data_IF_129589185510
#
_entry.id   IF_129589185510
#
_cell.length_a   1.000
_cell.length_b   1.000
_cell.length_c   1.000
_cell.angle_alpha   90.00
_cell.angle_beta   90.00
_cell.angle_gamma   90.00
#
_symmetry.space_group_name_H-M   'P 1'
#
loop_
_entity.id
_entity.type
_entity.pdbx_description
1 polymer ?
#
# COMPACT_ATOMS: atom_id res chain seq x y z
N UNK A 1 -7.63 18.57 4.41
CA UNK A 1 -7.83 16.57 5.00
C UNK A 1 -6.82 15.83 5.01
N UNK A 2 -5.93 15.87 6.21
CA UNK A 2 -4.78 14.67 6.15
C UNK A 2 -4.92 13.55 6.11
N UNK A 3 -4.48 12.87 4.61
CA UNK A 3 -4.15 11.68 4.41
C UNK A 3 -3.68 10.83 5.21
N UNK A 4 -2.50 11.59 5.71
CA UNK A 4 -1.53 10.24 6.42
C UNK A 4 -1.37 10.71 8.19
N UNK A 5 -1.70 9.79 8.58
CA UNK A 5 -2.04 9.89 9.95
C UNK A 5 -0.45 10.51 10.90
N UNK A 6 0.97 10.01 10.00
CA UNK A 6 1.81 10.05 10.25
C UNK A 6 3.13 10.92 8.78
N UNK A 7 3.77 11.62 9.27
CA UNK A 7 4.37 12.37 8.20
C UNK A 7 6.04 11.70 8.13
N UNK A 8 6.70 11.94 6.72
CA UNK A 8 8.15 12.03 7.01
C UNK A 8 8.69 12.94 7.58
N UNK A 9 9.63 11.78 7.62
CA UNK A 9 10.75 12.67 8.62
C UNK A 9 10.20 12.57 10.12
N UNK A 10 8.86 11.96 10.52
CA UNK A 10 8.43 11.71 11.84
C UNK A 10 9.00 10.36 12.36
N UNK A 11 9.62 10.48 13.67
CA UNK A 11 10.25 9.30 14.27
C UNK A 11 9.72 8.65 15.35
N UNK A 12 9.53 7.56 15.17
CA UNK A 12 8.87 6.68 16.14
C UNK A 12 9.33 5.58 16.82
N UNK A 13 8.87 5.08 18.14
CA UNK A 13 9.73 3.94 18.36
C UNK A 13 8.81 2.52 18.27
N UNK A 14 9.51 1.09 18.04
CA UNK A 14 8.68 0.35 18.02
C UNK A 14 7.80 -0.42 19.15
N UNK A 15 6.77 -0.63 19.22
CA UNK A 15 6.23 -1.58 20.81
C UNK A 15 6.90 -2.40 21.35
N UNK A 16 7.34 -2.16 22.42
CA UNK A 16 8.46 -2.41 23.06
C UNK A 16 9.68 -2.04 23.49
N UNK A 17 9.42 -0.89 22.65
CA UNK A 17 10.88 0.07 22.45
C UNK A 17 12.22 -0.65 21.86
N UNK A 18 12.64 -1.41 21.20
CA UNK A 18 13.29 -2.42 20.90
C UNK A 18 13.96 -1.34 19.90
N UNK A 19 13.08 -1.18 18.66
CA UNK A 19 13.51 -0.43 18.00
C UNK A 19 13.49 1.52 17.56
N UNK A 20 14.02 1.66 17.23
CA UNK A 20 13.35 3.63 16.12
C UNK A 20 13.48 3.56 15.06
N UNK A 21 12.12 4.25 14.43
CA UNK A 21 12.40 3.84 13.01
C UNK A 21 11.59 5.54 12.62
N UNK A 22 12.49 6.08 11.48
CA UNK A 22 12.13 7.25 10.77
C UNK A 22 11.78 6.77 9.66
N UNK A 23 10.27 7.88 9.41
CA UNK A 23 9.31 7.85 8.16
C UNK A 23 10.25 8.25 7.30
N UNK A 24 9.94 7.73 5.84
CA UNK A 24 10.60 7.77 4.91
C UNK A 24 9.56 8.77 4.18
N UNK A 25 8.35 7.58 3.91
CA UNK A 25 7.04 7.85 2.99
C UNK A 25 5.75 6.95 3.66
N UNK A 26 5.06 7.29 3.55
CA UNK A 26 3.58 6.33 3.10
C UNK A 26 3.54 5.76 1.69
N UNK A 27 3.27 4.21 2.14
CA UNK A 27 2.87 3.17 0.71
C UNK A 27 2.50 2.38 0.67
N UNK A 28 1.65 2.36 -0.64
CA UNK A 28 1.02 1.20 -0.45
C UNK A 28 1.57 -0.34 -1.21
N UNK A 29 1.34 -1.42 -0.67
CA UNK A 29 1.92 -2.70 -0.81
C UNK A 29 1.24 -3.34 -1.42
N UNK A 30 1.59 -4.30 -2.56
CA UNK A 30 1.47 -4.85 -4.04
C UNK A 30 2.37 -6.06 -3.66
N UNK A 31 1.22 -7.71 -3.24
CA UNK A 31 1.77 -8.86 -3.32
C UNK A 31 1.98 -9.19 -4.27
N UNK A 32 2.95 -10.39 -4.66
CA UNK A 32 3.07 -11.16 -5.87
C UNK A 32 2.07 -12.65 -5.40
N UNK A 33 1.29 -13.40 -5.81
CA UNK A 33 0.96 -14.67 -5.37
C UNK A 33 1.72 -15.19 -4.67
N UNK A 34 2.47 -15.16 -5.81
CA UNK A 34 3.91 -16.21 -5.00
C UNK A 34 4.47 -16.00 -3.68
N UNK A 35 4.45 -14.71 -3.68
CA UNK A 35 5.42 -14.06 -2.41
C UNK A 35 4.57 -14.32 -1.00
N UNK A 36 2.91 -14.95 -1.55
CA UNK A 36 2.63 -15.03 0.14
C UNK A 36 2.22 -16.41 0.25
N UNK A 37 2.50 -16.91 1.80
CA UNK A 37 2.32 -18.20 2.12
C UNK A 37 1.31 -18.96 2.01
N UNK A 38 1.30 -20.11 1.18
CA UNK A 38 -0.04 -21.28 1.35
C UNK A 38 -0.83 -21.27 2.01
N UNK A 39 -2.19 -21.32 2.44
CA UNK A 39 -3.18 -21.00 1.19
C UNK A 39 -4.04 -19.63 1.36
N UNK A 40 -2.95 -18.86 1.55
CA UNK A 40 -3.88 -17.11 1.86
C UNK A 40 -4.42 -16.55 0.75
N UNK A 41 -3.74 -17.21 -0.57
CA UNK A 41 -4.71 -16.97 -2.09
C UNK A 41 -6.20 -17.25 -1.89
N UNK A 42 -6.11 -18.72 -1.26
CA UNK A 42 -7.78 -19.06 -1.32
C UNK A 42 -8.52 -18.00 -0.08
N UNK A 43 -7.80 -17.36 0.70
CA UNK A 43 -9.22 -17.01 1.84
C UNK A 43 -9.89 -15.79 0.83
N UNK A 44 -9.04 -14.65 -0.06
CA UNK A 44 -9.49 -13.81 -0.17
C UNK A 44 -10.00 -13.91 -1.66
N UNK A 45 -9.83 -14.96 -2.35
CA UNK A 45 -10.86 -15.27 -3.30
C UNK A 45 -11.93 -16.16 -2.70
N UNK A 46 -13.09 -15.43 -2.61
CA UNK A 46 -14.15 -16.09 -2.17
C UNK A 46 -14.84 -16.87 -3.21
N UNK A 47 -14.23 -17.55 -4.10
CA UNK A 47 -14.42 -18.55 -5.39
C UNK A 47 -13.29 -19.17 -5.81
N UNK A 48 -13.75 -19.49 -7.04
CA UNK A 48 -13.03 -20.28 -8.12
C UNK A 48 -11.83 -20.14 -8.34
N UNK A 49 -10.89 -20.94 -8.05
CA UNK A 49 -9.47 -21.08 -8.52
C UNK A 49 -8.97 -20.59 -9.91
N UNK A 50 -8.26 -19.26 -10.07
CA UNK A 50 -8.08 -18.92 -11.43
C UNK A 50 -7.47 -20.17 -12.56
N UNK A 51 -8.34 -19.64 -13.89
CA UNK A 51 -7.59 -20.75 -14.51
C UNK A 51 -6.18 -20.91 -14.91
N UNK A 52 -5.84 -22.04 -14.88
CA UNK A 52 -4.49 -22.77 -14.75
C UNK A 52 -4.00 -22.12 -16.48
N UNK A 53 -4.48 -21.69 -17.50
CA UNK A 53 -3.89 -20.84 -18.67
C UNK A 53 -3.53 -19.16 -18.33
N UNK A 54 -3.59 -18.87 -17.24
CA UNK A 54 -3.80 -17.48 -17.18
C UNK A 54 -2.34 -16.78 -16.19
N UNK A 55 -1.29 -16.87 -17.27
CA UNK A 55 0.06 -16.78 -16.84
C UNK A 55 0.48 -15.05 -16.55
N UNK A 56 1.30 -14.71 -15.45
CA UNK A 56 1.98 -13.06 -15.11
C UNK A 56 1.30 -13.15 -13.85
N UNK A 57 1.61 -12.22 -12.97
CA UNK A 57 2.02 -11.25 -12.08
C UNK A 57 0.23 -10.95 -11.40
N UNK A 58 0.00 -11.65 -10.20
CA UNK A 58 -1.09 -11.01 -9.59
C UNK A 58 -0.86 -10.61 -8.11
N UNK A 59 -0.79 -8.92 -8.77
CA UNK A 59 -0.56 -8.44 -7.66
C UNK A 59 -1.79 -8.21 -6.79
N UNK A 60 -1.94 -8.78 -5.41
CA UNK A 60 -3.00 -8.83 -4.44
C UNK A 60 -2.54 -7.25 -3.73
N UNK A 61 -3.29 -6.34 -3.07
CA UNK A 61 -2.99 -5.80 -2.08
C UNK A 61 -2.53 -5.98 -1.06
N UNK A 62 -2.29 -5.29 0.19
CA UNK A 62 -1.65 -5.69 1.25
C UNK A 62 -3.63 -5.26 2.02
N UNK A 63 -3.73 -6.87 2.77
CA UNK A 63 -4.86 -6.76 3.28
C UNK A 63 -4.85 -5.50 4.95
N UNK A 64 -3.42 -5.66 5.33
CA UNK A 64 -3.25 -4.96 6.11
C UNK A 64 -3.82 -2.98 6.12
N UNK A 65 -3.28 -2.81 4.74
CA UNK A 65 -3.48 -1.69 4.43
C UNK A 65 -4.73 -1.48 4.57
N UNK A 66 -6.14 -1.97 4.89
CA UNK A 66 -7.62 -1.86 4.52
C UNK A 66 -7.45 -0.89 5.73
N UNK A 67 -7.39 -1.34 7.18
CA UNK A 67 -7.43 -0.64 8.14
C UNK A 67 -6.28 0.28 9.14
N UNK A 68 -4.83 -0.57 9.13
CA UNK A 68 -3.39 0.54 9.20
C UNK A 68 -2.81 1.17 7.89
N UNK A 69 -2.16 1.89 8.36
CA UNK A 69 -1.26 2.63 7.28
C UNK A 69 -0.20 1.62 7.14
N UNK A 70 0.85 1.90 6.32
CA UNK A 70 1.90 1.38 6.17
C UNK A 70 3.07 2.57 5.27
N UNK A 71 4.34 2.42 6.01
CA UNK A 71 5.06 3.48 5.40
C UNK A 71 6.51 2.62 5.13
N UNK A 72 7.45 3.38 4.63
CA UNK A 72 8.58 2.96 4.21
C UNK A 72 9.49 3.76 5.24
N UNK A 73 10.34 2.72 6.26
CA UNK A 73 11.14 3.41 7.39
C UNK A 73 12.22 2.97 7.41
N UNK A 74 13.09 3.64 7.69
CA UNK A 74 14.55 3.21 8.64
C UNK A 74 14.56 3.05 9.59
N UNK A 75 15.91 2.42 10.17
CA UNK A 75 15.82 2.27 11.50
C UNK A 75 17.23 2.72 12.19
N UNK A 76 17.12 3.75 12.63
CA UNK A 76 17.90 4.75 13.20
C UNK A 76 18.50 4.36 14.56
N UNK A 77 19.96 4.53 14.51
CA UNK A 77 21.28 3.72 15.64
C UNK A 77 21.62 2.61 14.75
N UNK A 78 21.02 1.78 13.82
CA UNK A 78 22.11 0.64 13.12
C UNK A 78 22.58 1.14 11.54
N UNK A 79 23.84 1.83 11.88
CA UNK A 79 24.96 2.29 10.68
C UNK A 79 24.71 1.22 9.73
N UNK A 80 25.17 0.05 10.15
CA UNK A 80 25.13 -1.41 9.23
C UNK A 80 23.99 -1.17 8.40
N UNK A 81 22.77 -1.11 8.76
CA UNK A 81 21.45 -1.56 8.73
C UNK A 81 20.36 -1.15 8.13
N UNK A 82 21.03 0.17 7.63
CA UNK A 82 20.33 1.25 6.73
C UNK A 82 19.23 1.20 6.01
N UNK A 83 19.02 -0.36 5.76
CA UNK A 83 18.60 -0.45 4.02
C UNK A 83 16.74 0.08 4.62
N UNK A 84 16.03 0.90 3.70
CA UNK A 84 15.09 1.00 3.79
C UNK A 84 13.35 -0.21 3.61
N UNK A 85 12.63 -0.79 4.90
CA UNK A 85 11.85 -1.47 4.45
C UNK A 85 10.87 -0.87 4.93
N UNK A 86 9.70 -1.75 4.40
CA UNK A 86 7.62 -1.64 4.61
C UNK A 86 7.62 -2.11 5.87
N UNK A 87 6.69 -0.80 6.49
CA UNK A 87 6.61 -1.27 8.58
C UNK A 87 4.67 -1.03 8.21
N UNK A 88 3.72 -1.90 8.27
CA UNK A 88 2.48 -1.83 8.24
C UNK A 88 1.89 -1.43 9.79
N UNK A 89 1.92 -0.10 10.84
CA UNK A 89 1.53 0.13 11.72
C UNK A 89 0.29 -0.48 12.37
N UNK A 90 -0.05 -1.64 12.90
CA UNK A 90 -1.15 -2.31 13.03
C UNK A 90 -1.77 -1.47 14.32
N UNK A 91 -1.17 -0.79 14.60
CA UNK A 91 -1.48 -0.10 16.39
C UNK A 91 -2.45 1.26 15.84
N UNK A 92 -2.05 1.69 14.84
CA UNK A 92 -2.69 3.32 14.33
C UNK A 92 -4.16 2.76 13.00
N UNK A 93 -5.40 3.28 13.83
CA UNK A 93 -6.34 2.32 12.62
C UNK A 93 -6.46 3.55 11.89
N UNK A 94 -6.77 3.70 10.59
CA UNK A 94 -7.48 4.54 9.87
C UNK A 94 -8.90 5.13 10.56
N UNK A 95 -9.03 6.17 9.65
CA UNK A 95 -10.45 6.82 9.67
C UNK A 95 -11.27 6.33 8.42
N UNK A 96 -12.49 6.30 8.38
CA UNK A 96 -13.41 6.10 7.27
C UNK A 96 -12.74 6.85 5.61
N UNK A 97 -12.64 8.09 6.05
CA UNK A 97 -11.92 8.90 4.86
C UNK A 97 -10.33 8.50 4.80
N UNK A 98 -9.28 8.28 5.39
CA UNK A 98 -8.43 7.63 5.39
C UNK A 98 -7.99 6.21 4.35
N UNK A 99 -9.14 5.75 5.10
CA UNK A 99 -9.26 4.11 4.16
C UNK A 99 -9.33 4.79 2.96
N UNK A 100 -10.12 5.06 1.79
CA UNK A 100 -9.89 5.25 0.98
C UNK A 100 -8.50 5.84 0.13
N UNK A 101 -8.18 6.25 0.74
CA UNK A 101 -6.54 6.75 0.10
C UNK A 101 -5.89 5.55 0.58
N UNK A 102 -5.74 4.65 1.39
CA UNK A 102 -4.32 3.23 1.46
C UNK A 102 -5.38 2.36 0.78
N UNK A 103 -6.30 1.77 0.49
CA UNK A 103 -7.12 0.49 0.20
C UNK A 103 -8.52 1.24 -0.32
N UNK A 104 -8.66 1.30 -1.70
CA UNK A 104 -9.82 1.51 -2.41
C UNK A 104 -9.79 0.24 -2.88
N UNK A 105 -11.25 0.03 -3.30
CA UNK A 105 -11.98 -0.89 -4.27
C UNK A 105 -12.23 -0.36 -5.37
N UNK A 106 -12.57 1.11 -5.29
CA UNK A 106 -13.42 1.72 -6.60
C UNK A 106 -12.42 2.53 -7.46
N UNK A 107 -12.50 1.67 -8.65
CA UNK A 107 -12.20 2.44 -9.66
C UNK A 107 -12.93 4.13 -9.67
N UNK A 108 -12.22 5.22 -9.27
CA UNK A 108 -12.93 6.28 -9.44
C UNK A 108 -12.94 6.20 -11.24
N UNK A 109 -14.57 6.18 -11.36
CA UNK A 109 -14.43 6.43 -12.60
C UNK A 109 -13.64 8.03 -13.28
N UNK A 110 -13.01 7.55 -14.31
CA UNK A 110 -11.86 8.61 -15.08
C UNK A 110 -13.08 10.18 -14.72
N UNK A 111 -12.18 11.25 -14.11
CA UNK A 111 -13.05 12.74 -13.96
C UNK A 111 -13.14 12.78 -15.68
N UNK A 112 -14.66 13.54 -16.17
CA UNK A 112 -14.88 13.59 -17.18
C UNK A 112 -13.89 14.94 -17.82
N UNK A 113 -13.10 15.83 -17.28
CA UNK A 113 -12.17 16.94 -17.47
C UNK A 113 -10.66 16.33 -17.56
N UNK A 114 -10.42 15.04 -17.21
CA UNK A 114 -9.22 14.13 -17.50
C UNK A 114 -9.17 13.27 -18.83
N UNK A 115 -10.54 12.80 -19.49
CA UNK A 115 -10.94 12.40 -20.04
C UNK A 115 -10.59 13.33 -21.21
N UNK A 116 -11.23 14.52 -20.90
CA UNK A 116 -11.37 15.52 -22.08
C UNK A 116 -10.08 16.08 -22.56
N UNK A 117 -9.24 16.40 -21.46
CA UNK A 117 -7.46 16.34 -22.12
C UNK A 117 -6.84 15.32 -22.83
N UNK A 118 -7.02 14.02 -22.20
CA UNK A 118 -6.44 12.84 -23.12
C UNK A 118 -6.62 13.03 -24.22
N UNK A 119 -8.10 13.20 -25.22
CA UNK A 119 -8.50 13.75 -26.05
C UNK A 119 -8.15 14.67 -26.85
N UNK A 120 -7.68 15.78 -26.15
CA UNK A 120 -7.31 16.99 -26.62
C UNK A 120 -5.58 16.84 -27.13
N UNK A 121 -4.78 15.60 -26.55
CA UNK A 121 -3.25 15.84 -26.82
C UNK A 121 -3.10 14.60 -27.65
N UNK A 122 -4.30 13.84 -28.27
CA UNK A 122 -3.93 12.78 -29.69
C UNK A 122 -4.79 13.62 -30.77
N UNK A 123 -5.33 14.58 -30.63
CA UNK A 123 -5.66 15.40 -32.19
C UNK A 123 -4.69 16.49 -32.12
N UNK A 124 -3.26 16.39 -32.50
CA UNK A 124 -2.64 17.32 -33.73
C UNK A 124 -2.21 16.31 -34.79
N UNK A 125 -2.62 17.14 -35.81
CA UNK A 125 -1.84 16.40 -37.49
C UNK A 125 -0.78 16.37 -37.31
#
# INVERSE_FOLDING_TARGET
MNQHPLQPGQVFSSPGCCYTYRILGPCCRLFDREELPYPCCRLEWRGKEPSWRRIGRRLVPDVGARSSPSYVVEILGQEHANEPFVVTLYWLKLSPEQREWWYSRKLKSPNPEELAAQNNLSGSP
#
